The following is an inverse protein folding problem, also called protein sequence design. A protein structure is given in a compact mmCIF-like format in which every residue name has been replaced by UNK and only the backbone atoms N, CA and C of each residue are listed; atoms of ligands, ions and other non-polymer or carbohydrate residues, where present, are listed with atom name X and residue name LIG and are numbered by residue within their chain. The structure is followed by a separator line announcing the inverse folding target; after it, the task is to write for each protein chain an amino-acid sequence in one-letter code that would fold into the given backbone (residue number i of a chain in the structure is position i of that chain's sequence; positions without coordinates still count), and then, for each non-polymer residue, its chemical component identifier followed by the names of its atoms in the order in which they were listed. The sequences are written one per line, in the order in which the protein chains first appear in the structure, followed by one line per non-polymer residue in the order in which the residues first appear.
data_IF_928892120452
#
_entry.id   IF_928892120452
#
_cell.length_a   1.000
_cell.length_b   1.000
_cell.length_c   1.000
_cell.angle_alpha   90.00
_cell.angle_beta   90.00
_cell.angle_gamma   90.00
#
_symmetry.space_group_name_H-M   'P 1'
#
loop_
_entity.id
_entity.type
_entity.pdbx_description
1 polymer ?
#
# COMPACT_ATOMS: atom_id res chain seq x y z
N UNK A 1 3.15 15.11 7.62
CA UNK A 1 1.82 15.03 7.45
C UNK A 1 1.60 13.71 8.41
N UNK A 2 0.22 14.00 9.19
CA UNK A 2 -0.38 12.61 9.69
C UNK A 2 -1.36 12.19 8.77
N UNK A 3 -1.31 10.78 9.38
CA UNK A 3 -1.72 9.29 8.19
C UNK A 3 -2.78 10.09 7.95
N UNK A 4 -3.88 10.61 9.11
CA UNK A 4 -5.33 10.74 8.26
C UNK A 4 -5.46 12.23 7.49
N UNK A 5 -4.61 12.69 7.66
CA UNK A 5 -4.62 13.95 6.63
C UNK A 5 -4.23 13.71 5.02
N UNK A 6 -3.37 12.26 5.16
CA UNK A 6 -3.09 11.61 4.16
C UNK A 6 -4.20 10.83 3.43
N UNK A 7 -4.55 10.32 4.31
CA UNK A 7 -6.42 9.38 4.33
C UNK A 7 -7.10 10.22 3.33
N UNK A 8 -7.11 11.62 3.99
CA UNK A 8 -8.17 12.24 3.09
C UNK A 8 -7.49 12.90 2.01
N UNK A 9 -6.43 13.39 2.05
CA UNK A 9 -5.59 14.10 0.74
C UNK A 9 -5.82 12.94 -0.61
N UNK A 10 -5.53 11.93 0.06
CA UNK A 10 -5.26 10.47 -1.39
C UNK A 10 -6.72 10.32 -1.97
N UNK A 11 -7.46 10.42 -0.93
CA UNK A 11 -9.07 10.15 -1.36
C UNK A 11 -9.75 11.25 -1.54
N UNK A 12 -9.69 12.43 -1.69
CA UNK A 12 -9.94 13.70 -2.51
C UNK A 12 -9.09 13.67 -3.93
N UNK A 13 -7.73 13.06 -3.76
CA UNK A 13 -7.00 13.31 -4.69
C UNK A 13 -7.28 11.95 -6.06
N UNK A 14 -8.04 11.05 -5.68
CA UNK A 14 -8.34 9.59 -6.57
C UNK A 14 -10.31 10.57 -7.00
N UNK A 15 -10.44 11.33 -6.35
CA UNK A 15 -12.06 11.68 -6.79
C UNK A 15 -11.47 12.88 -7.84
N UNK A 16 -10.81 14.09 -7.22
CA UNK A 16 -10.78 14.63 -8.75
C UNK A 16 -9.95 13.87 -10.16
N UNK A 17 -9.47 13.36 -9.74
CA UNK A 17 -9.36 12.39 -11.22
C UNK A 17 -10.35 11.25 -11.71
N UNK A 18 -11.20 11.47 -11.39
CA UNK A 18 -12.28 10.35 -11.86
C UNK A 18 -11.82 8.73 -11.63
N UNK A 19 -10.46 8.72 -10.89
CA UNK A 19 -10.04 7.16 -10.61
C UNK A 19 -10.69 6.36 -9.49
N UNK A 20 -11.46 7.12 -8.57
CA UNK A 20 -12.19 6.60 -7.43
C UNK A 20 -13.84 6.08 -8.42
N UNK A 21 -14.11 6.05 -9.42
CA UNK A 21 -15.17 5.83 -9.88
C UNK A 21 -15.25 4.28 -10.03
N UNK A 22 -13.99 3.80 -10.13
CA UNK A 22 -14.02 2.18 -10.15
C UNK A 22 -14.97 1.67 -8.65
N UNK A 23 -15.37 0.90 -8.86
CA UNK A 23 -16.34 -0.12 -7.97
C UNK A 23 -15.19 -0.98 -7.41
N UNK A 24 -14.88 -1.83 -5.94
CA UNK A 24 -14.15 -2.02 -5.06
C UNK A 24 -13.65 -3.63 -5.87
N UNK A 25 -14.65 -4.24 -6.54
CA UNK A 25 -14.30 -5.55 -7.41
C UNK A 25 -13.16 -5.13 -8.24
N UNK A 26 -13.14 -4.24 -9.36
CA UNK A 26 -11.94 -3.40 -10.05
C UNK A 26 -10.91 -3.00 -9.41
N UNK A 27 -10.95 -2.16 -8.24
CA UNK A 27 -10.02 -1.99 -7.39
C UNK A 27 -9.42 -3.25 -6.81
N UNK A 28 -9.80 -4.60 -6.58
CA UNK A 28 -8.59 -5.49 -6.22
C UNK A 28 -7.52 -5.95 -7.43
N UNK A 29 -8.13 -6.05 -8.78
CA UNK A 29 -7.53 -5.73 -9.59
C UNK A 29 -6.17 -4.78 -9.34
N UNK A 30 -6.45 -3.65 -9.28
CA UNK A 30 -4.97 -2.93 -8.90
C UNK A 30 -4.45 -2.81 -7.62
N UNK A 31 -5.01 -3.33 -7.01
CA UNK A 31 -4.08 -3.55 -5.44
C UNK A 31 -3.18 -4.89 -5.71
N UNK A 32 -3.73 -5.98 -6.72
CA UNK A 32 -3.08 -6.89 -7.20
C UNK A 32 -1.92 -6.59 -7.97
N UNK A 33 -1.83 -6.02 -8.94
CA UNK A 33 -1.00 -4.89 -10.21
C UNK A 33 0.31 -4.36 -9.12
N UNK A 34 -0.15 -2.89 -7.95
CA UNK A 34 0.58 -3.04 -6.73
C UNK A 34 1.32 -3.76 -6.24
N UNK A 35 0.95 -4.77 -5.80
CA UNK A 35 1.53 -5.79 -5.01
C UNK A 35 2.44 -6.77 -5.80
N UNK A 36 2.63 -6.82 -7.06
CA UNK A 36 3.36 -7.46 -8.18
C UNK A 36 4.30 -6.29 -8.45
N UNK A 37 4.21 -5.04 -8.36
CA UNK A 37 5.20 -4.45 -8.15
C UNK A 37 5.82 -4.14 -6.81
N UNK A 38 5.22 -3.71 -5.94
CA UNK A 38 6.27 -3.74 -5.07
C UNK A 38 6.81 -5.44 -4.39
N UNK A 39 6.52 -6.80 -4.77
CA UNK A 39 7.21 -7.80 -4.99
C UNK A 39 8.38 -7.60 -5.94
N UNK A 40 8.57 -7.06 -6.46
CA UNK A 40 9.49 -6.78 -7.95
C UNK A 40 10.12 -5.68 -7.37
N UNK A 41 9.54 -4.63 -6.76
CA UNK A 41 11.16 -3.55 -5.60
C UNK A 41 11.53 -4.33 -4.52
N UNK A 42 10.81 -5.37 -3.76
CA UNK A 42 11.55 -5.93 -2.66
C UNK A 42 13.31 -6.62 -3.51
N UNK A 43 12.22 -7.55 -4.09
CA UNK A 43 13.32 -8.28 -5.16
C UNK A 43 14.31 -7.86 -5.47
N UNK A 44 14.65 -6.73 -5.76
CA UNK A 44 15.23 -5.81 -6.67
C UNK A 44 16.36 -4.88 -5.32
N UNK A 45 15.97 -4.63 -3.91
CA UNK A 45 16.31 -4.57 -2.94
C UNK A 45 17.26 -5.40 -2.30
N UNK A 46 16.84 -6.97 -2.10
CA UNK A 46 17.47 -7.99 -1.35
C UNK A 46 18.49 -9.22 -2.45
N UNK A 47 17.93 -9.12 -3.39
CA UNK A 47 18.63 -9.85 -4.69
C UNK A 47 19.16 -9.37 -6.31
N UNK A 48 18.69 -8.26 -6.34
CA UNK A 48 18.44 -7.55 -7.49
C UNK A 48 18.24 -8.04 -8.61
N UNK A 49 18.36 -7.45 -9.70
CA UNK A 49 17.50 -7.85 -10.98
C UNK A 49 18.13 -7.97 -12.10
N UNK A 50 18.36 -9.79 -12.31
CA UNK A 50 19.10 -10.05 -12.99
C UNK A 50 18.58 -10.14 -14.65
N UNK A 51 18.57 -8.96 -15.16
CA UNK A 51 18.12 -8.52 -16.23
C UNK A 51 19.42 -7.52 -17.45
N UNK A 52 19.99 -8.33 -18.26
CA UNK A 52 21.23 -8.28 -19.27
C UNK A 52 20.78 -6.48 -20.01
N UNK A 53 19.38 -6.15 -20.00
CA UNK A 53 18.86 -4.82 -20.70
C UNK A 53 19.04 -3.50 -19.46
N UNK A 54 19.26 -4.12 -18.20
CA UNK A 54 18.54 -2.95 -17.06
C UNK A 54 20.35 -2.23 -16.96
N UNK A 55 20.53 -1.35 -17.12
CA UNK A 55 21.75 -0.73 -15.93
C UNK A 55 21.50 -0.96 -14.86
N UNK A 56 22.75 -1.18 -14.21
CA UNK A 56 23.13 -1.25 -12.82
C UNK A 56 22.35 -0.14 -12.20
N UNK A 57 21.97 -0.22 -10.87
CA UNK A 57 20.89 0.60 -10.38
C UNK A 57 21.83 1.06 -9.10
N UNK A 58 21.74 2.03 -8.19
CA UNK A 58 22.26 2.00 -7.14
C UNK A 58 21.22 1.92 -5.97
N UNK A 59 21.41 1.60 -4.62
CA UNK A 59 20.78 1.87 -3.38
C UNK A 59 19.45 2.80 -3.69
N UNK A 60 20.19 4.10 -3.81
CA UNK A 60 19.06 5.02 -3.73
C UNK A 60 18.06 5.17 -4.45
N UNK A 61 18.00 4.48 -5.46
CA UNK A 61 16.95 4.11 -6.73
C UNK A 61 16.47 2.93 -5.90
N UNK A 62 17.17 1.89 -5.58
CA UNK A 62 16.02 0.60 -5.16
C UNK A 62 15.32 0.62 -3.74
N UNK A 63 15.46 1.94 -3.21
CA UNK A 63 15.04 2.60 -1.42
C UNK A 63 13.57 3.38 -2.47
N UNK A 64 14.26 4.03 -3.38
CA UNK A 64 12.45 5.10 -4.04
C UNK A 64 11.92 4.54 -4.43
N UNK A 65 12.30 3.85 -5.68
CA UNK A 65 11.32 2.59 -6.10
C UNK A 65 10.62 1.68 -4.95
N UNK A 66 10.98 1.52 -3.67
CA UNK A 66 10.40 0.51 -2.92
C UNK A 66 9.32 1.31 -1.96
N UNK A 67 9.43 2.70 -1.79
CA UNK A 67 9.33 4.03 -1.12
C UNK A 67 7.53 3.86 -1.94
N UNK A 68 8.10 3.89 -3.74
CA UNK A 68 6.66 4.58 -4.16
C UNK A 68 5.86 3.04 -4.02
N UNK A 69 6.39 1.84 -4.51
CA UNK A 69 5.31 0.73 -4.64
C UNK A 69 4.59 0.43 -3.23
N UNK A 70 5.15 0.48 -2.07
CA UNK A 70 4.48 0.41 -0.82
C UNK A 70 3.69 1.58 -0.56
N UNK A 71 3.78 2.88 -1.06
CA UNK A 71 2.73 4.11 -1.39
C UNK A 71 1.44 3.35 -2.03
N UNK A 72 1.84 2.72 -3.32
CA UNK A 72 1.06 2.79 -4.22
C UNK A 72 -0.01 1.53 -3.52
N UNK A 73 0.89 0.08 -3.07
CA UNK A 73 -0.28 -0.57 -2.13
C UNK A 73 -1.32 -0.04 -1.25
N UNK A 74 -0.28 1.08 -0.20
CA UNK A 74 -1.40 1.54 0.81
C UNK A 74 -2.09 2.82 0.30
N UNK A 75 -2.35 3.18 -0.92
CA UNK A 75 -3.22 4.19 -1.46
C UNK A 75 -4.52 3.31 -1.81
N UNK A 76 -4.45 2.24 -2.48
CA UNK A 76 -5.12 1.09 -2.71
C UNK A 76 -5.81 0.39 -1.48
N UNK A 77 -5.16 -0.11 -0.53
CA UNK A 77 -6.30 -0.65 0.79
C UNK A 77 -7.02 0.85 1.56
N UNK A 78 -6.30 1.60 1.32
CA UNK A 78 -7.26 3.24 1.90
C UNK A 78 -8.49 3.34 1.28
N UNK A 79 -8.36 3.42 -0.17
CA UNK A 79 -9.35 3.99 -1.14
C UNK A 79 -9.95 2.87 -0.89
N UNK A 80 -10.09 1.46 -0.94
CA UNK A 80 -11.06 0.35 -0.86
C UNK A 80 -11.82 0.16 0.93
N UNK A 81 -10.59 0.84 1.54
CA UNK A 81 -11.52 1.21 3.08
C UNK A 81 -12.67 2.31 2.81
N UNK A 82 -12.47 3.53 2.29
CA UNK A 82 -13.10 4.93 2.46
C UNK A 82 -14.26 3.85 1.60
N UNK A 83 -14.32 3.03 0.59
CA UNK A 83 -15.46 2.58 -0.42
C UNK A 83 -16.38 2.04 0.59
N UNK A 84 -16.06 1.27 1.65
CA UNK A 84 -16.88 0.31 2.30
C UNK A 84 -17.12 0.94 3.93
N UNK A 85 -16.61 2.51 3.82
CA UNK A 85 -17.40 3.65 4.99
C UNK A 85 -16.51 3.01 6.13
N UNK A 86 -15.09 2.54 5.93
CA UNK A 86 -14.27 1.75 6.84
C UNK A 86 -13.20 3.07 7.22
N UNK A 87 -13.25 4.14 8.47
CA UNK A 87 -11.88 4.68 8.98
C UNK A 87 -10.84 3.61 8.64
N UNK A 88 -9.45 4.43 9.16
CA UNK A 88 -8.36 3.66 8.95
C UNK A 88 -8.18 3.84 10.49
N UNK A 89 -8.53 4.16 11.50
CA UNK A 89 -8.29 4.38 13.01
C UNK A 89 -9.23 3.06 13.55
N UNK A 90 -10.19 2.58 12.95
CA UNK A 90 -11.40 1.73 13.15
C UNK A 90 -10.05 0.39 12.81
N UNK A 91 -9.56 0.24 11.72
CA UNK A 91 -8.87 -0.79 11.17
C UNK A 91 -7.81 -1.29 11.75
N UNK A 92 -7.02 -0.15 12.36
CA UNK A 92 -5.46 -0.33 13.47
C UNK A 92 -6.19 -0.65 14.61
N UNK A 93 -7.28 -0.02 15.00
CA UNK A 93 -7.71 -0.40 16.55
C UNK A 93 -8.10 -1.91 16.54
N UNK A 94 -9.04 -2.06 15.66
CA UNK A 94 -9.22 -3.66 15.42
C UNK A 94 -8.25 -4.50 15.82
N UNK A 95 -7.74 -4.19 14.69
CA UNK A 95 -6.05 -5.39 14.34
C UNK A 95 -5.31 -5.39 15.61
N UNK A 96 -5.43 -4.07 16.54
CA UNK A 96 -4.15 -4.22 17.08
C UNK A 96 -4.73 -4.70 18.60
N UNK A 97 -6.57 -4.78 18.67
CA UNK A 97 -6.86 -5.16 19.95
C UNK A 97 -6.91 -6.83 19.78
N UNK A 98 -7.22 -7.37 18.35
CA UNK A 98 -7.21 -8.32 18.18
C UNK A 98 -5.46 -9.88 18.24
N UNK A 99 -4.28 -8.69 17.74
CA UNK A 99 -3.17 -9.47 17.86
C UNK A 99 -2.83 -9.61 19.60
N UNK A 100 -3.16 -8.47 20.40
CA UNK A 100 -3.15 -8.17 22.11
C UNK A 100 -3.70 -9.10 22.38
N UNK A 101 -4.83 -9.61 22.03
CA UNK A 101 -5.97 -10.76 22.44
C UNK A 101 -5.45 -11.69 22.72
N UNK A 102 -4.40 -12.04 21.22
CA UNK A 102 -4.39 -13.53 20.77
C UNK A 102 -2.98 -13.65 21.53
N UNK A 103 -2.30 -12.74 21.91
CA UNK A 103 -0.88 -12.85 22.94
C UNK A 103 -0.60 -12.74 24.28
N UNK A 104 -2.67 -12.53 24.59
CA UNK A 104 -2.77 -12.90 26.15
C UNK A 104 -1.74 -14.03 27.24
N UNK A 105 -2.35 -14.95 26.32
CA UNK A 105 -1.78 -16.46 27.22
C UNK A 105 -0.33 -16.69 27.21
N UNK A 106 0.13 -16.04 26.37
CA UNK A 106 2.06 -15.99 26.39
C UNK A 106 2.72 -15.36 27.34
N UNK A 107 1.92 -14.80 28.67
CA UNK A 107 2.79 -13.65 29.20
C UNK A 107 2.69 -14.22 30.72
#
# INVERSE_FOLDING_TARGET
MKINEYNSWVIDFYKKRNWYQYDPFIRVGFLTEEVGELSRAIRGVEIGRDRPDESAKDQAYYRENLMEELGDVFDNVLILADKYDIALEDIMSHHKAKLEERFKEEG
#
